data_IF_888141716691
#
_entry.id   IF_888141716691
#
_cell.length_a   1.000
_cell.length_b   1.000
_cell.length_c   1.000
_cell.angle_alpha   90.00
_cell.angle_beta   90.00
_cell.angle_gamma   90.00
#
_symmetry.space_group_name_H-M   'P 1'
#
loop_
_entity.id
_entity.type
_entity.pdbx_description
1 polymer ?
#
# COMPACT_ATOMS: atom_id res chain seq x y z
N UNK A 1 -18.07 12.01 -21.19
CA UNK A 1 -17.07 10.92 -21.21
C UNK A 1 -16.77 11.32 -19.47
N UNK A 2 -15.76 11.46 -19.11
CA UNK A 2 -15.75 10.60 -17.43
C UNK A 2 -15.08 10.00 -16.77
N UNK A 3 -15.05 9.59 -16.00
CA UNK A 3 -14.57 8.18 -15.44
C UNK A 3 -15.49 7.32 -16.06
N UNK A 4 -16.94 6.67 -16.46
CA UNK A 4 -17.76 5.74 -17.15
C UNK A 4 -17.59 6.18 -18.74
N UNK A 5 -16.23 6.77 -19.38
CA UNK A 5 -16.06 6.09 -20.24
C UNK A 5 -14.97 5.40 -19.85
N UNK A 6 -14.06 5.21 -18.98
CA UNK A 6 -12.72 4.56 -18.67
C UNK A 6 -13.62 2.94 -18.20
N UNK A 7 -14.67 2.31 -18.21
CA UNK A 7 -14.84 1.44 -17.79
C UNK A 7 -14.53 0.50 -17.82
N UNK A 8 -14.66 0.30 -19.62
CA UNK A 8 -14.34 -0.74 -20.71
C UNK A 8 -12.52 -1.26 -20.38
N UNK A 9 -11.34 -0.11 -19.39
CA UNK A 9 -10.90 -0.41 -19.15
C UNK A 9 -10.55 -1.14 -17.72
N UNK A 10 -11.52 -1.54 -17.11
CA UNK A 10 -11.36 -2.51 -15.93
C UNK A 10 -10.62 -3.44 -15.73
N UNK A 11 -9.97 -4.09 -14.51
CA UNK A 11 -9.38 -5.21 -14.67
C UNK A 11 -10.25 -6.10 -14.80
N UNK A 12 -10.00 -7.43 -15.55
CA UNK A 12 -10.73 -8.68 -15.44
C UNK A 12 -9.96 -9.81 -14.89
N UNK A 13 -10.78 -10.84 -14.26
CA UNK A 13 -10.20 -11.96 -13.99
C UNK A 13 -10.57 -13.03 -15.31
N UNK A 14 -10.06 -14.19 -15.01
CA UNK A 14 -10.18 -15.46 -16.10
C UNK A 14 -11.52 -15.67 -16.86
N UNK A 15 -12.58 -15.49 -15.60
CA UNK A 15 -14.53 -15.50 -15.86
C UNK A 15 -15.05 -14.13 -16.65
N UNK A 16 -13.91 -13.39 -16.62
CA UNK A 16 -14.19 -12.00 -17.29
C UNK A 16 -15.11 -11.56 -16.12
N UNK A 17 -15.02 -11.66 -15.05
CA UNK A 17 -15.78 -10.64 -13.87
C UNK A 17 -14.75 -9.64 -13.45
N UNK A 18 -15.39 -8.52 -13.68
CA UNK A 18 -14.80 -7.13 -13.01
C UNK A 18 -13.87 -7.36 -11.66
N UNK A 19 -13.35 -6.80 -11.49
CA UNK A 19 -12.27 -6.70 -10.28
C UNK A 19 -12.50 -5.13 -9.48
N UNK A 20 -13.11 -5.34 -8.56
CA UNK A 20 -13.07 -3.74 -8.01
C UNK A 20 -13.09 -3.85 -6.61
N UNK A 21 -12.85 -2.78 -6.42
CA UNK A 21 -12.50 -2.82 -4.79
C UNK A 21 -13.87 -2.09 -4.12
N UNK A 22 -15.01 -1.63 -4.85
CA UNK A 22 -16.11 -1.88 -4.19
C UNK A 22 -17.16 -1.97 -5.05
N UNK A 23 -18.81 -1.07 -5.07
CA UNK A 23 -19.83 -1.34 -6.29
C UNK A 23 -19.18 0.16 -6.98
N UNK A 24 -19.42 -0.20 -8.29
CA UNK A 24 -19.11 1.20 -9.58
C UNK A 24 -17.00 1.70 -8.85
N UNK A 25 -16.77 0.84 -8.63
CA UNK A 25 -15.04 1.09 -8.22
C UNK A 25 -14.10 0.53 -8.68
N UNK A 26 -13.66 -0.08 -10.28
CA UNK A 26 -12.89 -0.89 -10.98
C UNK A 26 -11.26 -0.38 -10.58
N UNK A 27 -10.80 -1.35 -10.38
CA UNK A 27 -9.46 -1.83 -10.62
C UNK A 27 -9.16 -1.19 -11.94
N UNK A 28 -8.19 -0.24 -12.67
CA UNK A 28 -8.23 -0.32 -14.08
C UNK A 28 -6.53 -0.76 -14.24
N UNK A 29 -6.67 -1.28 -15.76
CA UNK A 29 -5.48 -1.11 -16.95
C UNK A 29 -5.03 0.14 -17.11
N UNK A 30 -3.99 0.44 -16.67
CA UNK A 30 -3.48 2.03 -16.97
C UNK A 30 -3.03 1.89 -18.54
N UNK A 31 -3.76 2.48 -19.58
CA UNK A 31 -3.83 2.48 -20.74
C UNK A 31 -3.15 4.05 -21.18
N UNK A 32 -2.83 4.51 -22.18
CA UNK A 32 -2.24 5.55 -22.80
C UNK A 32 -3.47 6.62 -22.39
N UNK A 33 -4.78 5.86 -23.10
CA UNK A 33 -6.57 7.11 -22.93
C UNK A 33 -6.75 7.15 -21.21
N UNK A 34 -6.62 6.35 -20.41
CA UNK A 34 -6.75 6.89 -18.81
C UNK A 34 -5.70 7.50 -18.47
N UNK A 35 -4.32 7.40 -18.84
CA UNK A 35 -3.08 8.00 -18.23
C UNK A 35 -3.24 9.61 -18.64
N UNK A 36 -3.72 10.00 -20.39
CA UNK A 36 -4.13 11.52 -20.74
C UNK A 36 -5.65 12.04 -19.90
N UNK A 37 -6.26 10.92 -19.55
CA UNK A 37 -7.82 11.05 -18.84
C UNK A 37 -7.33 11.73 -17.52
N UNK A 38 -6.25 11.42 -16.75
CA UNK A 38 -5.55 11.54 -15.41
C UNK A 38 -5.31 12.96 -15.78
N UNK A 39 -4.15 13.19 -16.62
CA UNK A 39 -3.27 14.14 -16.96
C UNK A 39 -4.23 15.64 -16.87
N UNK A 40 -4.95 15.11 -18.25
CA UNK A 40 -5.78 16.60 -18.99
C UNK A 40 -6.82 16.99 -18.20
N UNK A 41 -7.67 16.13 -17.37
CA UNK A 41 -9.39 16.27 -16.79
C UNK A 41 -8.72 16.25 -15.09
N UNK A 42 -7.84 15.65 -14.12
CA UNK A 42 -7.62 15.38 -12.99
C UNK A 42 -6.66 16.05 -12.75
N UNK A 43 -5.74 15.50 -12.73
CA UNK A 43 -4.20 16.63 -12.36
C UNK A 43 -4.52 18.11 -13.04
N UNK A 44 -4.73 18.69 -14.22
CA UNK A 44 -4.70 19.89 -14.69
C UNK A 44 -5.60 20.95 -13.36
N UNK A 45 -7.17 20.21 -13.40
CA UNK A 45 -7.89 20.40 -12.91
C UNK A 45 -7.44 20.83 -11.16
N UNK A 46 -6.88 20.36 -10.46
CA UNK A 46 -6.66 20.18 -9.05
C UNK A 46 -5.34 21.45 -9.57
N UNK A 47 -4.45 21.26 -9.57
CA UNK A 47 -3.45 22.24 -10.31
C UNK A 47 -3.93 23.67 -10.65
N UNK A 48 -4.51 23.98 -11.36
CA UNK A 48 -5.49 24.97 -11.73
C UNK A 48 -5.74 26.20 -10.53
N UNK A 49 -6.51 24.72 -9.28
CA UNK A 49 -7.08 25.10 -8.56
C UNK A 49 -5.78 25.69 -7.36
N UNK A 50 -4.69 25.62 -7.65
CA UNK A 50 -3.66 25.93 -6.67
C UNK A 50 -3.40 25.17 -5.92
N UNK A 51 -3.90 23.73 -5.87
CA UNK A 51 -3.06 22.77 -5.39
C UNK A 51 -1.78 22.03 -5.45
N UNK A 52 -0.82 22.16 -4.74
CA UNK A 52 0.70 21.60 -4.97
C UNK A 52 0.98 20.24 -4.44
N UNK A 53 0.30 19.31 -3.81
CA UNK A 53 0.80 18.14 -3.33
C UNK A 53 -0.55 16.94 -4.04
N UNK A 54 0.13 15.93 -4.88
CA UNK A 54 -0.42 15.04 -5.55
C UNK A 54 -0.32 13.89 -5.13
N UNK A 55 -1.62 12.87 -4.71
CA UNK A 55 -1.55 11.64 -3.82
C UNK A 55 -2.64 10.91 -5.27
N UNK A 56 -1.23 9.68 -5.71
CA UNK A 56 -2.05 8.76 -6.23
C UNK A 56 -1.42 7.45 -5.12
N UNK A 57 -2.59 6.73 -5.18
CA UNK A 57 -3.10 5.91 -4.35
C UNK A 57 -2.73 4.48 -4.60
N UNK A 58 -2.40 3.57 -4.32
CA UNK A 58 -2.35 1.96 -4.58
C UNK A 58 -2.15 1.79 -6.18
N UNK A 59 -1.07 1.62 -6.06
CA UNK A 59 -0.66 1.34 -7.85
C UNK A 59 -1.23 -0.33 -7.87
N UNK A 60 -2.13 -1.10 -8.13
CA UNK A 60 -2.63 -2.22 -8.04
C UNK A 60 -2.90 -2.93 -9.03
N UNK A 61 -2.47 -3.99 -9.41
CA UNK A 61 -2.70 -4.38 -10.38
C UNK A 61 -3.12 -6.18 -9.61
N UNK A 62 -3.86 -6.61 -10.07
CA UNK A 62 -4.40 -7.99 -9.07
C UNK A 62 -3.81 -9.24 -9.68
N UNK A 63 -3.03 -9.90 -9.37
CA UNK A 63 -2.67 -11.13 -10.10
C UNK A 63 -3.98 -12.19 -10.66
N UNK A 64 -4.84 -12.34 -9.94
CA UNK A 64 -5.99 -12.97 -10.65
C UNK A 64 -6.52 -11.78 -12.43
N UNK A 65 -5.89 -10.84 -12.08
CA UNK A 65 -6.49 -9.99 -13.60
C UNK A 65 -5.63 -10.09 -14.90
N UNK A 66 -5.99 -9.27 -16.04
CA UNK A 66 -5.11 -9.36 -16.96
C UNK A 66 -5.72 -10.25 -17.75
N UNK A 67 -7.11 -10.30 -18.36
CA UNK A 67 -7.98 -10.48 -19.07
C UNK A 67 -8.61 -10.31 -19.93
N UNK A 68 -8.88 -8.89 -19.49
CA UNK A 68 -9.61 -7.79 -20.05
C UNK A 68 -8.87 -7.90 -21.97
N UNK A 69 -9.42 -6.98 -22.66
CA UNK A 69 -9.17 -6.47 -23.63
C UNK A 69 -8.74 -5.80 -23.64
N UNK A 70 -8.59 -4.45 -22.46
CA UNK A 70 -7.67 -3.86 -23.18
C UNK A 70 -6.09 -4.17 -22.22
N UNK A 71 -5.68 -5.03 -21.38
CA UNK A 71 -4.86 -5.22 -20.93
C UNK A 71 -4.01 -6.42 -22.43
N UNK A 72 -4.98 -7.33 -23.04
CA UNK A 72 -4.83 -7.74 -23.97
C UNK A 72 -3.83 -7.12 -25.38
N UNK A 73 -4.81 -5.33 -25.37
CA UNK A 73 -4.17 -4.74 -26.60
C UNK A 73 -2.97 -4.53 -25.61
N UNK A 74 -2.85 -3.96 -24.22
CA UNK A 74 -1.39 -3.36 -23.63
C UNK A 74 -0.16 -4.57 -23.51
N UNK A 75 -0.35 -5.98 -23.96
CA UNK A 75 0.34 -7.03 -23.90
C UNK A 75 0.91 -7.16 -25.71
N UNK A 76 0.35 -6.96 -26.33
CA UNK A 76 0.14 -6.95 -27.79
C UNK A 76 1.53 -5.62 -28.23
N UNK A 77 1.30 -4.58 -27.29
CA UNK A 77 1.82 -3.33 -27.90
C UNK A 77 3.29 -3.69 -27.29
N UNK A 78 3.68 -4.19 -26.03
CA UNK A 78 4.70 -4.60 -25.19
C UNK A 78 5.67 -5.89 -25.81
N UNK A 79 4.84 -6.62 -26.02
CA UNK A 79 5.60 -7.68 -26.21
C UNK A 79 6.06 -8.42 -27.94
N UNK A 80 4.71 -7.40 -28.83
CA UNK A 80 4.74 -7.26 -30.04
C UNK A 80 4.49 -9.19 -30.85
N UNK A 81 3.75 -9.62 -29.91
CA UNK A 81 2.86 -11.18 -30.28
C UNK A 81 1.83 -11.47 -29.26
N UNK A 82 0.68 -12.38 -29.76
CA UNK A 82 -0.26 -12.52 -29.12
C UNK A 82 0.27 -13.03 -27.84
N UNK A 83 -1.36 -12.47 -27.21
CA UNK A 83 -1.58 -12.47 -25.81
C UNK A 83 -1.45 -14.04 -25.36
N UNK A 84 -0.94 -14.24 -24.35
CA UNK A 84 -0.88 -16.20 -23.81
C UNK A 84 -1.59 -15.79 -22.24
N UNK A 85 -2.34 -16.90 -21.96
CA UNK A 85 -3.40 -16.54 -20.66
C UNK A 85 -2.32 -17.33 -20.11
N UNK A 86 -1.99 -16.03 -18.44
CA UNK A 86 -1.21 -16.19 -17.50
C UNK A 86 -1.40 -18.14 -16.58
N UNK A 87 -2.99 -18.68 -16.73
CA UNK A 87 -3.01 -19.55 -16.21
C UNK A 87 -2.17 -20.93 -16.48
N UNK A 88 -2.01 -20.97 -17.89
CA UNK A 88 -1.13 -21.91 -18.71
C UNK A 88 0.16 -22.51 -18.40
N UNK A 89 1.40 -21.57 -17.96
CA UNK A 89 2.28 -21.61 -18.04
C UNK A 89 3.24 -20.48 -16.92
N UNK A 90 3.97 -21.27 -16.31
CA UNK A 90 4.63 -20.08 -15.33
C UNK A 90 5.28 -19.14 -16.12
N UNK A 91 5.70 -19.19 -17.72
CA UNK A 91 6.14 -18.12 -18.16
C UNK A 91 5.53 -17.27 -18.53
N UNK A 92 4.21 -17.53 -19.00
CA UNK A 92 3.31 -16.75 -19.53
C UNK A 92 2.18 -16.17 -18.02
N UNK A 93 2.53 -16.63 -17.14
CA UNK A 93 2.13 -15.53 -15.23
C UNK A 93 3.37 -14.58 -15.38
N UNK A 94 4.74 -15.25 -15.85
CA UNK A 94 6.03 -14.29 -14.95
C UNK A 94 5.75 -13.11 -16.50
N UNK A 95 5.29 -13.01 -17.58
CA UNK A 95 5.46 -12.33 -18.93
C UNK A 95 4.01 -11.33 -18.29
N UNK A 96 2.83 -11.88 -17.58
CA UNK A 96 1.64 -11.42 -17.38
C UNK A 96 2.03 -10.08 -15.96
N UNK A 97 2.44 -10.82 -15.07
CA UNK A 97 2.69 -9.91 -14.11
C UNK A 97 3.81 -8.86 -14.16
N UNK A 98 4.83 -9.05 -14.93
CA UNK A 98 5.78 -8.06 -15.73
C UNK A 98 5.26 -7.05 -16.03
N UNK A 99 4.06 -7.38 -17.07
CA UNK A 99 3.48 -6.17 -17.74
C UNK A 99 2.34 -5.71 -16.76
N UNK A 100 1.69 -6.21 -15.87
CA UNK A 100 1.32 -5.30 -14.91
C UNK A 100 1.90 -4.53 -13.99
N UNK A 101 3.22 -4.88 -13.86
CA UNK A 101 4.34 -4.01 -13.18
C UNK A 101 4.33 -2.48 -14.03
N UNK A 102 4.59 -2.97 -15.25
CA UNK A 102 5.51 -1.93 -16.14
C UNK A 102 4.38 -1.05 -16.46
N UNK A 103 2.74 -1.38 -16.24
CA UNK A 103 1.80 -0.44 -17.16
C UNK A 103 1.35 0.67 -15.49
N UNK A 104 1.31 -0.07 -14.23
CA UNK A 104 1.63 1.22 -13.47
C UNK A 104 2.94 2.30 -13.29
N UNK A 105 4.17 1.66 -13.26
CA UNK A 105 4.92 2.38 -13.82
C UNK A 105 5.20 3.19 -14.29
N UNK A 106 4.95 3.06 -15.84
CA UNK A 106 4.66 3.67 -16.98
C UNK A 106 3.93 5.24 -16.47
N UNK A 107 2.15 4.70 -15.88
CA UNK A 107 1.84 5.35 -15.89
C UNK A 107 1.97 6.10 -14.94
N UNK A 108 2.11 6.45 -13.62
CA UNK A 108 2.49 7.30 -12.06
C UNK A 108 3.85 8.03 -13.24
N UNK A 109 5.05 7.49 -13.70
CA UNK A 109 6.20 8.35 -14.15
C UNK A 109 5.56 9.35 -15.43
N UNK A 110 3.99 9.14 -16.26
CA UNK A 110 3.88 9.80 -17.24
C UNK A 110 2.77 11.10 -16.31
N UNK A 111 1.78 10.35 -15.62
CA UNK A 111 1.29 11.41 -14.85
C UNK A 111 1.79 12.31 -13.58
N UNK A 112 3.00 12.12 -13.09
CA UNK A 112 3.65 12.53 -11.49
C UNK A 112 4.75 13.63 -12.51
N UNK A 113 5.69 13.19 -13.76
CA UNK A 113 5.95 14.33 -14.44
C UNK A 113 5.01 15.47 -15.31
N UNK A 114 4.24 14.90 -16.07
CA UNK A 114 2.65 16.21 -16.27
C UNK A 114 2.91 16.68 -15.26
N UNK A 115 2.34 16.30 -14.01
CA UNK A 115 1.87 17.20 -12.63
C UNK A 115 2.86 18.35 -12.60
N UNK A 116 4.09 17.89 -12.38
CA UNK A 116 5.39 19.03 -11.88
C UNK A 116 5.53 19.85 -13.28
N UNK A 117 5.52 19.32 -14.58
CA UNK A 117 5.44 20.16 -15.82
C UNK A 117 4.60 20.98 -15.92
N UNK A 118 3.29 20.76 -15.79
CA UNK A 118 1.93 21.37 -15.92
C UNK A 118 2.06 22.75 -14.52
N UNK A 119 2.66 22.08 -13.38
CA UNK A 119 3.01 22.97 -12.39
C UNK A 119 3.59 24.13 -12.13
N UNK A 120 5.27 23.69 -12.94
CA UNK A 120 6.04 24.52 -13.32
C UNK A 120 5.45 25.91 -14.08
N UNK A 121 4.55 25.56 -15.35
CA UNK A 121 4.31 26.46 -15.74
C UNK A 121 3.60 27.60 -15.22
N UNK A 122 2.74 27.39 -13.94
CA UNK A 122 1.56 27.76 -13.73
C UNK A 122 2.67 28.62 -12.53
N UNK A 123 3.87 28.08 -11.71
CA UNK A 123 4.70 29.02 -11.13
C UNK A 123 4.96 28.21 -9.64
N UNK A 124 4.14 26.90 -9.75
CA UNK A 124 3.46 26.06 -8.70
C UNK A 124 4.94 24.81 -8.53
N UNK A 125 5.17 24.83 -7.49
CA UNK A 125 6.05 23.65 -7.17
C UNK A 125 5.21 22.28 -6.24
N UNK A 126 5.11 21.79 -7.69
CA UNK A 126 4.10 20.81 -6.97
C UNK A 126 5.27 19.07 -6.84
N UNK A 127 4.55 18.68 -5.56
CA UNK A 127 5.03 17.58 -5.27
C UNK A 127 3.96 15.99 -5.48
N UNK A 128 4.72 14.93 -5.66
CA UNK A 128 4.16 13.95 -6.34
C UNK A 128 4.34 13.01 -4.91
N UNK A 129 3.07 12.06 -4.29
CA UNK A 129 3.14 10.70 -3.34
C UNK A 129 2.83 10.14 -3.81
N UNK A 130 3.38 8.70 -3.37
CA UNK A 130 2.23 7.47 -3.68
C UNK A 130 2.33 7.01 -1.96
N UNK A 131 0.85 7.33 -1.59
CA UNK A 131 0.22 6.53 -0.58
C UNK A 131 0.55 4.57 -0.82
N UNK A 132 0.69 3.71 -0.52
CA UNK A 132 0.81 2.60 -0.74
C UNK A 132 1.37 1.68 0.13
N UNK A 133 0.36 0.01 -0.17
CA UNK A 133 1.41 -1.08 1.26
C UNK A 133 2.47 -1.23 0.44
N UNK A 134 2.87 -2.38 1.86
CA UNK A 134 4.19 -2.93 1.73
C UNK A 134 4.08 -3.49 0.86
N UNK A 135 5.74 -3.99 0.27
CA UNK A 135 5.72 -5.64 -0.57
C UNK A 135 5.50 -6.48 0.28
N UNK A 136 4.98 -6.68 1.95
CA UNK A 136 4.56 -7.61 2.19
C UNK A 136 3.12 -7.67 2.30
N UNK A 137 2.35 -6.86 2.45
CA UNK A 137 0.85 -7.03 1.84
C UNK A 137 0.57 -7.51 0.66
N UNK A 138 1.35 -6.68 -0.46
CA UNK A 138 0.82 -7.46 -1.93
C UNK A 138 1.33 -8.27 -1.88
N UNK A 139 3.13 -8.99 -1.25
CA UNK A 139 2.82 -10.58 -1.79
C UNK A 139 1.54 -11.55 -1.06
N UNK A 140 1.30 -11.06 0.00
CA UNK A 140 -0.24 -11.49 0.73
C UNK A 140 -1.30 -11.42 -0.07
N UNK A 141 -1.81 -10.23 -0.74
CA UNK A 141 -2.96 -10.17 -1.35
C UNK A 141 -2.86 -10.37 -2.71
N UNK A 142 -1.87 -11.09 -3.59
CA UNK A 142 -1.44 -11.76 -4.59
C UNK A 142 -1.79 -9.94 -5.52
N UNK A 143 -1.32 -8.72 -5.26
CA UNK A 143 -1.43 -7.78 -6.25
C UNK A 143 0.35 -7.53 -6.35
N UNK A 144 -0.01 -7.03 -7.98
CA UNK A 144 1.38 -7.06 -8.26
C UNK A 144 1.52 -5.10 -8.53
N UNK A 145 2.62 -4.75 -7.74
CA UNK A 145 2.86 -3.01 -7.61
C UNK A 145 4.05 -2.63 -7.80
N UNK A 146 4.56 -1.72 -8.51
CA UNK A 146 5.96 -1.18 -9.15
C UNK A 146 6.26 -0.31 -7.88
N UNK A 147 5.74 -0.43 -6.42
CA UNK A 147 5.96 0.98 -5.23
C UNK A 147 7.75 0.94 -5.36
N UNK A 148 8.29 -0.49 -5.24
CA UNK A 148 9.63 0.03 -4.82
C UNK A 148 10.59 0.78 -6.01
N UNK A 149 10.37 0.63 -7.33
CA UNK A 149 11.13 1.52 -8.09
C UNK A 149 10.34 2.23 -8.78
N UNK A 150 9.23 2.83 -8.50
CA UNK A 150 8.85 4.15 -8.48
C UNK A 150 9.32 5.43 -7.91
N UNK A 151 10.15 4.97 -6.47
CA UNK A 151 11.31 5.66 -5.81
C UNK A 151 12.53 5.71 -6.40
N UNK A 152 12.72 5.25 -7.81
CA UNK A 152 13.67 5.75 -8.85
C UNK A 152 13.28 7.00 -9.43
N UNK A 153 12.31 7.33 -9.56
CA UNK A 153 11.77 7.93 -10.42
C UNK A 153 11.47 9.91 -10.06
N UNK A 154 12.68 10.78 -10.20
CA UNK A 154 12.66 12.09 -10.41
C UNK A 154 11.51 12.61 -9.88
N UNK A 155 10.44 12.59 -10.42
CA UNK A 155 9.00 12.85 -10.24
C UNK A 155 8.13 12.04 -8.91
N UNK A 156 8.90 11.63 -8.18
CA UNK A 156 8.87 10.81 -7.48
C UNK A 156 8.74 11.33 -6.03
N UNK A 157 8.21 12.11 -4.86
CA UNK A 157 8.55 13.15 -4.06
C UNK A 157 8.65 12.39 -3.05
N UNK A 158 7.99 11.16 -2.80
CA UNK A 158 7.89 10.54 -1.36
C UNK A 158 7.13 9.44 -1.21
N UNK A 159 6.09 9.12 -0.14
CA UNK A 159 4.84 8.39 -0.27
C UNK A 159 4.47 8.11 1.44
N UNK A 160 3.45 7.79 1.08
CA UNK A 160 2.91 7.36 3.03
C UNK A 160 3.00 5.74 2.96
N UNK A 161 3.92 5.20 3.72
CA UNK A 161 3.35 4.15 4.22
C UNK A 161 1.82 3.65 4.86
N UNK A 162 1.07 2.90 4.08
CA UNK A 162 0.19 2.60 4.93
C UNK A 162 -0.28 1.38 5.52
N UNK A 163 -0.04 1.34 6.38
CA UNK A 163 0.61 0.64 7.37
C UNK A 163 -0.76 0.20 8.98
N UNK A 164 -1.85 -0.38 8.28
CA UNK A 164 -2.53 0.49 9.76
C UNK A 164 -3.22 -0.82 10.41
N UNK A 165 -4.12 -0.65 11.15
CA UNK A 165 -4.37 -1.75 11.96
C UNK A 165 -4.71 -3.18 11.37
N UNK A 166 -5.48 -2.97 10.57
CA UNK A 166 -6.51 -3.76 9.48
C UNK A 166 -5.39 -4.66 8.52
N UNK A 167 -3.99 -4.23 7.93
CA UNK A 167 -2.97 -4.56 7.29
C UNK A 167 -2.03 -6.10 8.44
N UNK A 168 -1.85 -4.71 9.37
CA UNK A 168 -1.24 -5.70 10.39
C UNK A 168 -1.69 -6.52 11.35
N UNK A 169 -3.16 -6.84 11.05
CA UNK A 169 -3.64 -8.01 11.69
C UNK A 169 -3.56 -9.45 10.92
N UNK A 170 -3.07 -9.81 9.55
CA UNK A 170 -2.83 -10.50 8.45
C UNK A 170 -1.97 -11.73 9.55
N UNK A 171 -3.13 -12.79 9.45
CA UNK A 171 -2.08 -14.29 10.58
C UNK A 171 -1.30 -14.44 9.78
N UNK A 172 0.29 -14.58 10.40
CA UNK A 172 1.18 -15.57 9.81
C UNK A 172 1.93 -16.44 10.81
N UNK A 173 2.47 -17.38 10.76
CA UNK A 173 3.12 -18.84 11.01
C UNK A 173 4.16 -18.72 11.83
N UNK A 174 4.57 -18.92 12.99
CA UNK A 174 5.62 -19.26 14.01
C UNK A 174 5.65 -20.19 14.51
N UNK A 175 6.54 -21.00 14.81
CA UNK A 175 6.61 -22.28 15.36
C UNK A 175 5.57 -23.23 15.42
N UNK A 176 4.98 -23.51 14.33
CA UNK A 176 3.81 -24.20 14.09
C UNK A 176 2.46 -23.44 14.27
N UNK A 177 2.02 -22.35 14.88
CA UNK A 177 1.18 -21.43 14.89
C UNK A 177 0.50 -20.21 14.60
N UNK A 178 -0.53 -20.76 13.45
CA UNK A 178 -1.13 -19.71 12.92
C UNK A 178 -1.92 -18.78 13.31
N UNK A 179 -1.24 -17.45 13.52
CA UNK A 179 -2.18 -16.67 14.31
C UNK A 179 -1.66 -14.76 13.93
N UNK A 180 -2.47 -14.13 14.04
CA UNK A 180 -2.50 -12.25 14.36
C UNK A 180 -1.01 -12.03 15.10
N UNK A 181 -0.54 -11.16 14.62
CA UNK A 181 1.05 -11.31 15.40
C UNK A 181 1.62 -9.48 14.71
N UNK A 182 0.69 -8.32 15.06
CA UNK A 182 0.20 -7.00 14.91
C UNK A 182 1.31 -6.40 15.12
N UNK A 183 2.03 -6.28 16.30
CA UNK A 183 3.07 -5.68 16.46
C UNK A 183 4.29 -6.04 15.09
N UNK A 184 4.55 -6.86 15.22
CA UNK A 184 5.79 -7.93 14.48
C UNK A 184 5.03 -7.60 13.05
N UNK A 185 4.24 -7.66 12.40
CA UNK A 185 3.73 -7.26 11.21
C UNK A 185 3.85 -6.31 10.74
N UNK A 186 3.49 -5.36 11.61
CA UNK A 186 3.38 -3.71 11.50
C UNK A 186 4.91 -3.12 11.44
N UNK A 187 5.64 -3.95 12.13
CA UNK A 187 6.87 -3.58 12.37
C UNK A 187 8.17 -3.99 10.85
N UNK A 188 7.64 -5.16 10.34
CA UNK A 188 7.90 -5.65 8.67
C UNK A 188 7.70 -4.47 7.89
N UNK A 189 5.86 -4.07 7.86
CA UNK A 189 5.90 -3.59 7.17
C UNK A 189 5.99 -2.07 6.96
N UNK A 190 6.64 -1.22 8.04
CA UNK A 190 7.33 -0.06 8.51
C UNK A 190 8.58 -0.14 7.69
N UNK A 191 9.56 -0.95 8.03
CA UNK A 191 10.41 -1.70 7.84
C UNK A 191 10.88 -1.43 6.10
N UNK A 192 9.52 -2.50 5.67
CA UNK A 192 9.60 -2.93 4.75
C UNK A 192 9.99 -1.47 3.67
N UNK A 193 8.69 -0.35 3.88
CA UNK A 193 8.84 1.21 3.25
C UNK A 193 9.95 1.75 3.29
N UNK A 194 10.33 1.50 4.89
CA UNK A 194 11.50 2.63 4.88
C UNK A 194 12.62 2.44 4.08
N UNK A 195 12.86 1.08 4.21
CA UNK A 195 14.42 0.15 3.29
C UNK A 195 14.17 0.69 1.52
N UNK A 196 12.75 0.41 1.13
CA UNK A 196 12.46 1.02 -0.16
C UNK A 196 13.20 2.44 -0.58
N UNK A 197 12.85 3.48 0.17
CA UNK A 197 13.09 4.97 0.03
C UNK A 197 14.14 5.43 0.50
N UNK A 198 14.73 4.56 1.70
CA UNK A 198 16.04 5.45 2.14
C UNK A 198 17.31 5.31 1.43
N UNK A 199 17.58 4.70 0.40
CA UNK A 199 18.91 4.98 -0.47
C UNK A 199 18.57 6.24 -1.18
N UNK A 200 17.06 6.34 -1.48
CA UNK A 200 17.29 7.34 -2.79
C UNK A 200 16.56 8.85 -1.86
N UNK A 201 16.62 8.74 -0.63
CA UNK A 201 16.44 10.12 0.29
C UNK A 201 14.69 10.57 0.14
N UNK A 202 13.77 9.74 -0.34
CA UNK A 202 12.26 10.12 -0.50
C UNK A 202 12.10 10.05 0.70
N UNK A 203 10.95 11.09 0.46
CA UNK A 203 10.20 11.48 2.05
C UNK A 203 9.22 10.65 2.51
N UNK A 204 8.86 9.86 3.58
CA UNK A 204 8.53 8.65 3.94
C UNK A 204 7.56 9.71 5.00
N UNK A 205 6.00 9.18 4.70
CA UNK A 205 5.53 9.74 6.03
C UNK A 205 4.79 8.35 6.28
N UNK A 206 3.92 7.97 8.03
CA UNK A 206 3.25 6.46 7.88
C UNK A 206 2.38 7.21 8.44
N UNK A 207 1.69 6.38 7.66
CA UNK A 207 -0.30 6.42 8.63
C UNK A 207 -0.23 5.53 9.85
N UNK A 208 -1.06 6.23 10.26
CA UNK A 208 -1.55 6.16 11.96
C UNK A 208 -3.08 6.19 11.89
N UNK A 209 -3.81 4.77 11.75
CA UNK A 209 -5.14 4.40 11.78
C UNK A 209 -5.37 3.27 12.46
N UNK A 210 -6.08 3.80 13.86
CA UNK A 210 -6.77 3.51 15.33
C UNK A 210 -7.79 2.22 14.93
N UNK A 211 -8.53 2.32 13.68
CA UNK A 211 -9.53 1.70 13.03
C UNK A 211 -9.23 0.99 11.76
N UNK A 212 -9.59 -0.51 11.96
CA UNK A 212 -10.19 -1.38 10.33
C UNK A 212 -11.18 -1.50 9.87
N UNK A 213 -11.46 -1.56 8.56
CA UNK A 213 -12.98 -2.04 8.12
C UNK A 213 -13.18 -3.01 8.23
N UNK A 214 -12.78 -4.03 9.14
CA UNK A 214 -13.69 -5.22 9.96
C UNK A 214 -13.84 -4.79 11.11
N UNK A 215 -15.28 -5.29 11.15
CA UNK A 215 -16.28 -4.86 12.32
C UNK A 215 -15.81 -5.84 13.43
N UNK A 216 -15.18 -4.85 14.16
CA UNK A 216 -14.52 -5.18 15.68
C UNK A 216 -14.90 -4.78 16.87
N UNK A 217 -15.03 -4.75 17.92
CA UNK A 217 -15.83 -4.23 19.59
C UNK A 217 -14.56 -2.96 19.72
N UNK A 218 -14.80 -2.10 20.24
CA UNK A 218 -13.58 -0.85 20.73
C UNK A 218 -12.41 -1.21 21.55
N UNK A 219 -12.98 -2.22 22.51
CA UNK A 219 -11.73 -2.99 23.23
C UNK A 219 -10.18 -3.39 22.08
N UNK A 220 -11.01 -4.69 21.16
CA UNK A 220 -10.17 -4.93 20.03
C UNK A 220 -9.17 -3.88 19.15
N UNK A 221 -10.07 -2.85 18.58
CA UNK A 221 -9.29 -1.75 18.19
C UNK A 221 -8.48 -1.12 18.76
N UNK A 222 -8.84 -0.89 20.01
CA UNK A 222 -7.48 -0.08 20.82
C UNK A 222 -6.39 -1.18 20.79
N UNK A 223 -6.43 -2.23 21.15
CA UNK A 223 -5.47 -3.24 22.00
C UNK A 223 -4.54 -3.23 20.62
N UNK A 224 -5.27 -3.37 19.52
CA UNK A 224 -4.18 -3.54 18.15
C UNK A 224 -3.50 -2.09 17.57
N UNK A 225 -4.59 -1.36 17.54
CA UNK A 225 -3.85 0.08 17.20
C UNK A 225 -2.46 0.36 18.20
N UNK A 226 -2.64 -0.01 19.53
CA UNK A 226 -1.09 0.01 20.31
C UNK A 226 -0.19 -0.48 19.76
N UNK A 227 -0.69 -1.73 19.15
CA UNK A 227 0.39 -2.41 18.92
C UNK A 227 1.35 -1.81 17.87
N UNK A 228 0.24 -1.36 17.00
CA UNK A 228 0.66 -1.08 15.40
C UNK A 228 1.78 0.73 15.66
N UNK A 229 1.22 1.12 16.46
CA UNK A 229 1.62 2.50 16.91
C UNK A 229 3.02 2.05 18.01
N UNK A 230 2.93 0.98 18.58
CA UNK A 230 4.60 0.50 19.33
C UNK A 230 5.41 0.25 18.07
N UNK A 231 5.20 -0.93 17.32
CA UNK A 231 5.94 -1.03 15.84
C UNK A 231 6.48 0.44 15.29
N UNK A 232 5.24 1.72 14.91
CA UNK A 232 5.76 3.05 14.37
C UNK A 232 7.06 3.93 14.75
N UNK A 233 6.86 4.02 16.81
CA UNK A 233 8.00 3.91 17.73
C UNK A 233 8.86 3.28 17.32
N UNK A 234 9.36 2.24 16.71
CA UNK A 234 10.95 1.68 16.53
C UNK A 234 11.51 2.74 15.42
N UNK A 235 10.84 3.28 14.73
CA UNK A 235 11.61 4.24 13.45
C UNK A 235 11.45 5.63 13.48
N UNK A 236 12.40 6.05 14.39
CA UNK A 236 12.27 7.84 14.84
C UNK A 236 12.90 8.28 14.08
N UNK A 237 13.39 7.91 12.73
CA UNK A 237 13.81 8.99 11.48
C UNK A 237 12.60 9.25 10.79
N UNK A 238 11.70 8.78 11.35
CA UNK A 238 10.32 8.99 10.11
C UNK A 238 9.50 9.85 11.07
N UNK A 239 9.59 11.21 11.08
CA UNK A 239 9.11 12.24 11.56
C UNK A 239 7.57 12.71 11.08
N UNK A 240 7.42 12.07 10.06
CA UNK A 240 6.02 12.76 9.31
C UNK A 240 4.86 12.00 9.35
N UNK A 241 3.71 11.76 9.89
CA UNK A 241 2.77 11.46 9.69
C UNK A 241 1.07 11.33 9.22
N UNK A 242 0.94 10.61 8.23
CA UNK A 242 -0.56 11.08 8.30
C UNK A 242 -1.36 10.11 9.53
N UNK A 243 -2.12 10.84 10.26
CA UNK A 243 -3.06 10.67 11.59
C UNK A 243 -4.50 10.60 11.35
N UNK A 244 -4.91 9.39 11.76
CA UNK A 244 -6.28 9.91 11.48
C UNK A 244 -7.17 9.85 10.16
N UNK A 245 -7.20 9.31 8.78
CA UNK A 245 -7.15 9.89 7.54
C UNK A 245 -9.18 10.20 7.70
N UNK A 246 -9.76 9.70 8.28
CA UNK A 246 -11.36 9.55 9.20
C UNK A 246 -11.44 9.71 9.98
N UNK A 247 -11.14 11.49 10.81
CA UNK A 247 -11.64 11.06 12.49
C UNK A 247 -12.93 10.88 12.49
N UNK A 248 -13.53 11.29 12.17
CA UNK A 248 -15.09 11.04 12.52
C UNK A 248 -15.44 9.61 12.37
N UNK A 249 -14.60 8.47 11.74
CA UNK A 249 -14.96 7.06 12.22
C UNK A 249 -14.61 7.05 13.59
N UNK A 250 -14.18 7.49 13.81
CA UNK A 250 -13.58 7.35 15.68
C UNK A 250 -14.66 7.68 16.34
N UNK A 251 -14.47 9.16 16.09
CA UNK A 251 -14.99 9.79 17.36
C UNK A 251 -16.90 9.95 17.13
N UNK A 252 -17.16 9.78 15.65
CA UNK A 252 -19.01 9.75 15.75
C UNK A 252 -19.28 8.36 15.64
N UNK A 253 -18.34 6.96 14.93
CA UNK A 253 -18.66 5.73 14.70
C UNK A 253 -19.40 4.78 16.08
N UNK A 254 -19.72 3.99 15.62
CA UNK A 254 -20.70 3.51 17.14
C UNK A 254 -20.01 1.54 16.46
N UNK A 255 -19.44 1.32 17.74
CA UNK A 255 -18.60 0.16 18.02
C UNK A 255 -18.87 -0.95 18.69
N UNK A 256 -18.55 -2.04 18.80
CA UNK A 256 -19.50 -3.08 19.55
C UNK A 256 -18.63 -2.76 21.18
N UNK A 257 -19.27 -3.08 22.04
CA UNK A 257 -19.00 -3.31 23.41
C UNK A 257 -18.29 -4.59 23.31
N UNK A 258 -17.15 -4.46 24.04
CA UNK A 258 -16.66 -6.37 24.16
C UNK A 258 -17.24 -7.27 24.71
N UNK A 259 -17.66 -8.15 24.31
CA UNK A 259 -18.57 -9.48 24.51
C UNK A 259 -20.22 -9.19 24.63
N UNK A 260 -20.78 -7.94 23.84
CA UNK A 260 -21.73 -7.94 24.12
C UNK A 260 -22.39 -7.64 22.60
N UNK A 261 -23.68 -7.85 21.88
CA UNK A 261 -24.33 -7.27 20.28
C UNK A 261 -24.39 -5.85 20.60
N UNK A 262 -24.41 -5.21 21.81
CA UNK A 262 -24.57 -3.57 21.88
C UNK A 262 -23.40 -2.48 20.97
N UNK A 263 -23.79 -1.51 20.83
CA UNK A 263 -23.29 -0.65 20.24
C UNK A 263 -22.98 0.92 21.01
N UNK A 264 -21.85 1.51 21.06
CA UNK A 264 -21.72 2.53 22.19
C UNK A 264 -20.61 3.27 20.90
N UNK A 265 -20.11 4.87 21.19
CA UNK A 265 -19.25 5.39 20.80
C UNK A 265 -17.62 5.33 21.47
N UNK A 266 -16.52 4.80 20.91
CA UNK A 266 -15.65 5.04 21.69
C UNK A 266 -15.60 5.69 23.18
N UNK A 267 -14.46 4.62 24.51
CA UNK A 267 -14.76 5.37 25.61
C UNK A 267 -14.14 6.83 25.41
N UNK A 268 -14.35 7.45 26.42
CA UNK A 268 -13.48 8.98 26.46
C UNK A 268 -12.42 8.57 26.93
N UNK A 269 -11.86 7.35 27.49
CA UNK A 269 -10.47 6.38 27.78
C UNK A 269 -9.49 6.10 26.82
N UNK A 270 -10.41 5.89 26.03
CA UNK A 270 -9.61 5.91 24.34
C UNK A 270 -9.47 6.57 23.46
N UNK A 271 -10.40 7.74 23.21
CA UNK A 271 -10.31 8.98 22.80
C UNK A 271 -9.11 9.50 23.74
N UNK A 272 -8.58 9.74 24.57
CA UNK A 272 -7.93 10.33 25.29
C UNK A 272 -6.51 9.68 24.68
N UNK A 273 -6.34 8.47 24.78
CA UNK A 273 -5.30 7.51 24.76
C UNK A 273 -4.35 8.02 23.24
N UNK A 274 -5.56 7.73 22.30
CA UNK A 274 -5.65 8.58 21.15
C UNK A 274 -4.64 10.01 21.05
N UNK A 275 -5.13 11.30 21.46
CA UNK A 275 -4.65 12.17 21.99
C UNK A 275 -3.43 11.97 22.63
N UNK A 276 -2.89 10.96 23.57
CA UNK A 276 -1.71 11.17 23.89
C UNK A 276 -0.80 10.66 22.62
N UNK A 277 -1.24 9.47 22.02
CA UNK A 277 -0.37 8.90 20.69
C UNK A 277 -0.24 9.98 19.84
N UNK A 278 -0.88 11.18 19.71
CA UNK A 278 -0.92 11.84 18.79
C UNK A 278 0.05 13.21 19.32
N UNK A 279 0.40 13.56 20.58
CA UNK A 279 1.49 14.54 21.64
C UNK A 279 2.71 13.90 21.32
N UNK A 280 2.75 12.07 21.51
CA UNK A 280 3.90 11.20 21.03
C UNK A 280 4.83 11.59 20.02
N UNK A 281 3.73 11.44 19.30
CA UNK A 281 4.33 11.84 17.86
C UNK A 281 4.91 13.38 17.26
N UNK A 282 4.22 14.30 18.15
CA UNK A 282 4.80 15.32 17.86
C UNK A 282 5.77 15.50 18.37
N UNK A 283 6.43 15.25 19.71
CA UNK A 283 7.43 15.09 20.72
C UNK A 283 8.66 14.55 20.00
N UNK A 284 8.36 13.32 19.09
CA UNK A 284 9.03 12.80 18.56
C UNK A 284 10.36 13.83 17.25
N UNK A 285 8.71 13.89 16.26
CA UNK A 285 9.09 15.06 15.08
C UNK A 285 10.05 16.44 15.83
N UNK A 286 10.25 16.72 16.69
CA UNK A 286 10.30 17.78 17.67
C UNK A 286 11.46 17.97 18.07
N UNK A 287 12.13 16.65 18.76
CA UNK A 287 13.00 16.13 19.64
C UNK A 287 14.60 16.06 19.07
N UNK A 288 15.12 16.54 19.37
CA UNK A 288 17.18 15.32 18.74
C UNK A 288 16.80 14.03 19.12
N UNK A 289 17.19 13.32 18.44
CA UNK A 289 16.96 11.77 18.65
C UNK A 289 18.36 11.50 18.55
N UNK A 290 18.51 10.79 19.12
CA UNK A 290 19.98 9.50 19.16
C UNK A 290 19.68 8.32 18.88
N UNK A 291 19.67 7.69 17.74
CA UNK A 291 19.70 6.00 17.60
C UNK A 291 21.14 5.23 17.73
N UNK A 292 20.55 4.55 18.60
CA UNK A 292 21.94 3.57 19.16
C UNK A 292 21.26 1.88 19.23
N UNK A 293 22.25 1.38 19.27
CA UNK A 293 22.08 -0.37 19.50
C UNK A 293 22.58 -1.27 18.05
N UNK A 294 21.82 -2.61 17.65
CA UNK A 294 22.18 -2.87 16.43
C UNK A 294 21.56 -2.33 15.16
N UNK A 295 22.96 -2.98 14.04
CA UNK A 295 22.23 -2.37 13.15
C UNK A 295 20.93 -3.61 12.57
N UNK A 296 21.01 -4.38 13.18
CA UNK A 296 20.11 -5.48 12.49
C UNK A 296 20.56 -6.94 11.46
N UNK A 297 19.80 -7.46 10.89
CA UNK A 297 19.72 -8.42 10.06
C UNK A 297 18.69 -8.28 8.61
N UNK A 298 19.71 -8.23 7.66
CA UNK A 298 18.98 -7.26 6.34
C UNK A 298 18.45 -8.68 5.85
N UNK A 299 17.10 -8.69 5.33
CA UNK A 299 16.28 -9.99 4.64
C UNK A 299 16.04 -9.30 2.91
N UNK A 300 16.41 -9.42 2.47
CA UNK A 300 16.28 -9.14 0.75
C UNK A 300 15.04 -9.83 0.16
N UNK A 301 13.76 -8.73 0.10
CA UNK A 301 12.76 -8.94 -0.49
C UNK A 301 12.97 -8.16 -2.23
N UNK A 302 12.44 -8.91 -3.41
CA UNK A 302 12.25 -8.42 -3.87
C UNK A 302 10.62 -8.79 -5.12
N UNK A 303 11.02 -7.41 -5.82
CA UNK A 303 9.51 -7.09 -6.44
C UNK A 303 9.15 -8.17 -7.27
N UNK A 304 10.03 -8.78 -8.06
CA UNK A 304 9.91 -10.11 -9.44
C UNK A 304 9.37 -11.15 -8.30
N UNK A 305 9.66 -11.29 -6.73
CA UNK A 305 8.74 -12.32 -6.49
C UNK A 305 6.81 -12.46 -6.65
N UNK A 306 6.55 -11.48 -6.93
CA UNK A 306 5.27 -11.22 -7.25
C UNK A 306 5.37 -11.87 -8.95
N UNK A 307 6.12 -12.12 -9.39
CA UNK A 307 6.56 -12.39 -11.49
C UNK A 307 5.61 -14.17 -11.11
N UNK A 308 6.40 -14.66 -10.19
CA UNK A 308 6.75 -16.15 -10.24
C UNK A 308 5.79 -17.22 -9.49
N UNK A 309 4.70 -15.99 -9.24
CA UNK A 309 3.81 -17.28 -8.56
C UNK A 309 2.15 -17.98 -9.50
N UNK A 310 3.01 -19.10 -9.47
CA UNK A 310 2.75 -20.04 -10.51
C UNK A 310 2.10 -21.53 -9.65
N UNK A 311 1.10 -22.22 -9.75
CA UNK A 311 -0.07 -21.62 -10.34
C UNK A 311 -0.22 -20.80 -8.53
N UNK A 312 -1.83 -19.93 -8.92
CA UNK A 312 -2.20 -19.09 -8.20
C UNK A 312 -2.65 -20.40 -6.75
N UNK A 313 -1.74 -19.11 -5.41
CA UNK A 313 -1.63 -19.51 -4.01
C UNK A 313 -2.70 -18.64 -3.29
N UNK A 314 -3.54 -19.24 -2.65
CA UNK A 314 -4.42 -18.32 -1.87
C UNK A 314 -3.46 -17.77 -0.52
N UNK A 315 -3.11 -16.59 -0.79
CA UNK A 315 -2.45 -15.58 0.11
C UNK A 315 -1.44 -16.56 1.22
N UNK A 316 -1.92 -16.56 2.37
CA UNK A 316 -1.13 -16.61 3.91
C UNK A 316 -0.56 -18.29 3.87
N UNK A 317 -0.85 -19.04 2.99
CA UNK A 317 0.03 -20.49 2.76
C UNK A 317 0.35 -20.72 1.58
N UNK A 318 0.95 -19.70 1.26
CA UNK A 318 1.91 -19.30 0.44
C UNK A 318 3.28 -19.56 0.21
N UNK A 319 4.02 -20.84 0.03
CA UNK A 319 5.30 -21.71 0.57
C UNK A 319 6.81 -20.34 0.43
N UNK A 320 6.28 -19.74 -0.10
CA UNK A 320 7.63 -18.42 -0.69
C UNK A 320 7.06 -17.64 0.58
N UNK A 321 5.89 -16.65 0.83
CA UNK A 321 5.82 -16.40 1.92
C UNK A 321 5.85 -16.49 3.37
N UNK A 322 6.03 -17.69 3.38
CA UNK A 322 6.35 -18.50 4.94
C UNK A 322 8.06 -18.78 5.03
N UNK A 323 8.83 -18.57 4.14
CA UNK A 323 9.56 -18.59 4.16
C UNK A 323 10.13 -17.17 4.19
N UNK A 324 9.92 -16.17 4.19
CA UNK A 324 10.00 -15.18 4.76
C UNK A 324 9.62 -14.50 6.11
N UNK A 325 8.89 -15.22 6.78
CA UNK A 325 8.15 -14.96 8.23
C UNK A 325 9.04 -16.31 9.04
N UNK A 326 9.21 -16.96 8.76
CA UNK A 326 10.33 -18.09 8.84
C UNK A 326 12.04 -17.67 9.53
N UNK A 327 12.04 -16.20 8.23
CA UNK A 327 13.59 -15.65 8.59
C UNK A 327 13.52 -14.96 9.76
N UNK A 328 12.10 -13.78 9.46
CA UNK A 328 12.16 -12.80 10.29
C UNK A 328 11.73 -12.69 11.58
N UNK A 329 10.69 -13.54 11.99
CA UNK A 329 10.14 -13.73 13.33
C UNK A 329 11.10 -14.23 14.25
N UNK A 330 11.76 -15.30 14.10
CA UNK A 330 12.41 -15.69 15.18
C UNK A 330 13.63 -14.32 15.54
N UNK A 331 14.10 -13.30 14.54
CA UNK A 331 14.83 -12.50 15.12
C UNK A 331 14.42 -11.54 15.87
N UNK A 332 13.07 -10.91 15.21
CA UNK A 332 12.17 -10.03 16.12
C UNK A 332 11.92 -10.56 17.42
N UNK A 333 11.81 -11.86 17.67
CA UNK A 333 10.95 -12.42 18.92
C UNK A 333 12.64 -12.28 19.93
N UNK A 334 13.27 -12.15 19.18
CA UNK A 334 14.69 -11.76 19.85
C UNK A 334 15.55 -10.51 20.23
N UNK A 335 14.50 -9.42 19.84
CA UNK A 335 15.12 -8.37 19.24
C UNK A 335 15.96 -7.71 18.80
N UNK A 336 16.36 -8.60 17.68
CA UNK A 336 16.94 -7.99 16.84
C UNK A 336 15.87 -7.66 15.08
N UNK A 337 16.40 -6.62 15.01
CA UNK A 337 15.64 -5.53 14.17
C UNK A 337 16.17 -6.63 12.49
#
# INVERSE_FOLDING_TARGET
DGIDGHLKEGQRDRNGNEIAHGHLIPYIVPTESFIRYMQETQIKRVIDAGITSIYLEEPEFWMRGGYSEAFKSEWQKYYNFPWRPQHESPENTYLSNKLKYHLYYNALDKIFTYAKEYGKSKGLDVKCYVPTHSLINYTSWQIVSPEASLASLDCVDGYIAQVWTGTAREPNFYNGVKKERVFENAFLEYGCMKSMTAPLNRKMYFLTDPIEDRAKDWLDYKINYQATFAAQLMYPMVDTYEVMPWPDRIYQGLYRIAGTDQKERIPRSYSTQMQVMINTLNDIRTSDKQISGTHGIGVLMANSLMFQRFPDHNGYDDPQFSSFYGQTLPLLKRGIP
#
